data_IF_379061322990
#
_entry.id   IF_379061322990
#
_cell.length_a   1.000
_cell.length_b   1.000
_cell.length_c   1.000
_cell.angle_alpha   90.00
_cell.angle_beta   90.00
_cell.angle_gamma   90.00
#
_symmetry.space_group_name_H-M   'P 1'
#
loop_
_entity.id
_entity.type
_entity.pdbx_description
1 polymer ?
#
# COMPACT_ATOMS: atom_id res chain seq x y z
N UNK A 1 36.66 -1.10 -9.56
CA UNK A 1 35.41 -0.38 -10.15
C UNK A 1 33.98 -0.75 -9.82
N UNK A 2 33.90 -0.31 -8.33
CA UNK A 2 32.49 -0.68 -7.78
C UNK A 2 31.30 -0.32 -7.97
N UNK A 3 30.72 -1.23 -9.09
CA UNK A 3 29.08 -1.69 -9.37
C UNK A 3 28.53 -0.24 -9.25
N UNK A 4 27.82 0.38 -10.10
CA UNK A 4 26.85 1.35 -10.69
C UNK A 4 25.21 0.98 -9.95
N UNK A 5 25.12 -0.23 -9.43
CA UNK A 5 24.31 -1.31 -8.41
C UNK A 5 24.44 -0.39 -6.57
N UNK A 6 25.04 0.26 -6.60
CA UNK A 6 25.29 1.18 -5.17
C UNK A 6 24.90 2.74 -5.37
N UNK A 7 24.82 2.65 -6.33
CA UNK A 7 23.94 3.97 -6.68
C UNK A 7 22.47 3.92 -6.69
N UNK A 8 21.90 2.66 -7.66
CA UNK A 8 20.28 2.24 -8.19
C UNK A 8 20.13 2.12 -6.75
N UNK A 9 20.92 1.61 -5.65
CA UNK A 9 19.86 0.67 -4.67
C UNK A 9 19.87 1.94 -3.49
N UNK A 10 20.57 2.91 -3.84
CA UNK A 10 20.05 4.36 -2.65
C UNK A 10 19.11 5.62 -3.63
N UNK A 11 18.87 5.36 -4.81
CA UNK A 11 17.96 6.03 -5.72
C UNK A 11 16.65 5.54 -5.51
N UNK A 12 16.50 3.88 -5.36
CA UNK A 12 15.24 3.24 -4.85
C UNK A 12 14.96 3.45 -3.75
N UNK A 13 15.56 3.81 -2.74
CA UNK A 13 15.19 3.73 -1.52
C UNK A 13 14.57 4.88 -1.49
N UNK A 14 15.23 5.93 -1.93
CA UNK A 14 15.03 7.63 -1.99
C UNK A 14 13.81 7.97 -2.45
N UNK A 15 13.10 7.03 -3.94
CA UNK A 15 12.23 6.81 -4.72
C UNK A 15 10.82 6.39 -3.30
N UNK A 16 11.22 5.24 -3.15
CA UNK A 16 10.64 4.60 -1.86
C UNK A 16 10.23 5.13 -1.15
N UNK A 17 11.02 6.30 -0.27
CA UNK A 17 10.28 7.12 1.20
C UNK A 17 10.29 8.44 0.41
N UNK A 18 10.23 8.94 -0.78
CA UNK A 18 9.74 10.12 -1.27
C UNK A 18 7.98 9.30 -1.55
N UNK A 19 7.98 8.19 -2.36
CA UNK A 19 6.27 7.56 -2.27
C UNK A 19 5.49 7.38 -1.22
N UNK A 20 6.00 6.45 0.03
CA UNK A 20 5.73 6.60 1.19
C UNK A 20 4.97 8.01 1.74
N UNK A 21 6.31 9.02 1.80
CA UNK A 21 5.61 10.02 2.36
C UNK A 21 4.83 11.37 1.59
N UNK A 22 4.90 10.91 0.53
CA UNK A 22 3.95 11.84 -0.60
C UNK A 22 2.64 11.43 -1.10
N UNK A 23 2.46 10.33 -1.12
CA UNK A 23 1.74 9.69 -1.28
C UNK A 23 0.11 9.09 -0.27
N UNK A 24 0.88 8.88 0.76
CA UNK A 24 0.59 8.10 2.24
C UNK A 24 -0.20 6.98 1.52
N UNK A 25 0.72 6.13 0.49
CA UNK A 25 0.11 5.06 -0.40
C UNK A 25 -0.23 3.64 0.77
N UNK A 26 0.46 3.96 1.73
CA UNK A 26 0.81 2.96 2.80
C UNK A 26 -0.52 2.01 3.79
N UNK A 27 -2.01 2.58 2.46
CA UNK A 27 -3.43 2.57 2.75
C UNK A 27 -3.01 0.69 3.16
N UNK A 28 -2.68 -0.16 2.18
CA UNK A 28 -2.53 -1.48 1.70
C UNK A 28 -2.00 -2.04 3.38
N UNK A 29 -1.02 -1.49 3.87
CA UNK A 29 0.47 -1.80 4.90
C UNK A 29 -0.94 -1.41 6.35
N UNK A 30 -1.21 0.43 6.10
CA UNK A 30 -1.84 0.30 7.18
C UNK A 30 -3.18 -0.57 6.98
N UNK A 31 -3.93 -1.22 6.41
CA UNK A 31 -4.89 -2.25 6.65
C UNK A 31 -4.29 -3.58 6.91
N UNK A 32 -3.72 -4.07 6.65
CA UNK A 32 -2.01 -5.25 7.10
C UNK A 32 -2.36 -4.91 8.80
N UNK A 33 -1.49 -3.68 9.42
CA UNK A 33 -1.53 -3.49 10.59
C UNK A 33 -2.70 -3.37 11.57
N UNK A 34 -3.44 -2.82 10.78
CA UNK A 34 -5.22 -2.62 11.65
C UNK A 34 -5.90 -3.51 11.85
N UNK A 35 -5.45 -4.77 10.81
CA UNK A 35 -6.24 -6.64 10.25
C UNK A 35 -5.41 -7.02 11.75
N UNK A 36 -4.52 -6.84 11.55
CA UNK A 36 -3.49 -7.99 12.27
C UNK A 36 -3.78 -7.66 13.94
N UNK A 37 -4.00 -6.32 14.33
CA UNK A 37 -4.55 -5.73 15.83
C UNK A 37 -5.97 -6.30 16.10
N UNK A 38 -6.58 -6.40 14.86
CA UNK A 38 -8.28 -5.70 15.42
C UNK A 38 -8.82 -8.06 15.13
N UNK A 39 -8.04 -8.60 14.20
CA UNK A 39 -8.61 -9.91 13.78
C UNK A 39 -7.16 -10.43 13.46
N UNK A 40 -6.69 -11.39 14.85
CA UNK A 40 -5.34 -12.20 14.45
C UNK A 40 -5.86 -13.66 14.22
N UNK A 41 -5.31 -14.06 13.21
CA UNK A 41 -5.52 -15.40 12.38
C UNK A 41 -6.59 -15.21 11.18
N UNK A 42 -7.01 -14.16 11.06
CA UNK A 42 -8.27 -14.09 9.48
C UNK A 42 -7.31 -13.82 8.48
N UNK A 43 -7.67 -14.72 7.43
CA UNK A 43 -7.33 -14.44 6.10
C UNK A 43 -7.48 -13.12 5.82
N UNK A 44 -6.00 -11.73 5.48
CA UNK A 44 -5.90 -10.67 4.76
C UNK A 44 -6.73 -11.07 3.22
N UNK A 45 -7.04 -9.67 2.90
CA UNK A 45 -7.40 -9.17 1.23
C UNK A 45 -6.09 -9.49 0.84
N UNK A 46 -5.63 -9.81 -0.67
CA UNK A 46 -4.54 -9.52 -1.32
C UNK A 46 -5.05 -8.10 -1.38
N UNK A 47 -3.62 -7.58 -1.76
CA UNK A 47 -3.14 -6.10 -2.39
C UNK A 47 -4.16 -5.97 -3.22
N UNK A 48 -4.35 -6.57 -4.76
CA UNK A 48 -5.29 -6.53 -5.70
C UNK A 48 -6.57 -6.30 -5.09
N UNK A 49 -6.84 -7.08 -4.46
CA UNK A 49 -8.54 -7.24 -4.20
C UNK A 49 -8.55 -6.34 -2.97
N UNK A 50 -7.91 -5.78 -2.34
CA UNK A 50 -7.80 -4.49 -1.50
C UNK A 50 -8.20 -3.29 -2.16
N UNK A 51 -7.21 -2.94 -3.52
CA UNK A 51 -7.65 -1.99 -4.45
C UNK A 51 -8.94 -1.83 -5.20
N UNK A 52 -9.06 -3.39 -5.49
CA UNK A 52 -10.30 -3.83 -6.35
C UNK A 52 -11.47 -2.88 -5.09
N UNK A 53 -11.47 -3.52 -3.89
CA UNK A 53 -12.71 -3.60 -3.05
C UNK A 53 -12.88 -1.95 -3.15
N UNK A 54 -11.57 -1.22 -2.60
CA UNK A 54 -11.80 0.54 -2.52
C UNK A 54 -12.16 1.06 -3.82
N UNK A 55 -12.28 0.60 -4.76
CA UNK A 55 -12.62 1.44 -6.19
C UNK A 55 -13.48 1.20 -6.49
N UNK A 56 -13.92 0.20 -6.69
CA UNK A 56 -15.24 -1.18 -6.76
C UNK A 56 -16.51 -0.50 -5.91
N UNK A 57 -15.90 -0.21 -4.58
CA UNK A 57 -16.97 0.75 -3.99
C UNK A 57 -17.39 1.81 -4.43
N UNK A 58 -18.18 1.58 -5.53
CA UNK A 58 -19.09 2.85 -6.37
C UNK A 58 -19.82 3.72 -5.81
N UNK A 59 -19.31 4.80 -5.43
CA UNK A 59 -20.38 6.24 -4.54
C UNK A 59 -21.87 6.26 -5.14
N UNK A 60 -21.85 5.18 -6.18
CA UNK A 60 -23.32 5.58 -6.65
C UNK A 60 -24.62 5.02 -6.37
N UNK A 61 -25.08 4.82 -5.29
CA UNK A 61 -25.97 4.89 -4.09
C UNK A 61 -26.45 5.83 -3.46
N UNK A 62 -26.18 6.90 -3.78
CA UNK A 62 -26.90 7.85 -3.26
C UNK A 62 -28.02 8.63 -3.68
N UNK A 63 -28.42 8.12 -4.37
CA UNK A 63 -30.02 9.06 -5.27
C UNK A 63 -30.93 8.39 -4.21
N UNK A 64 -31.13 9.03 -3.30
CA UNK A 64 -32.56 9.27 -2.74
C UNK A 64 -32.88 10.86 -2.51
#
# INVERSE_FOLDING_TARGET
>A
MGRPAAGLVRAARHFGWYWATLLGDNHYRRYLEYRRRAHPGEPVLSERDYWRRRYDADPGARCC
#
